data_IF_926098600005
#
_entry.id   IF_926098600005
#
_cell.length_a   1.000
_cell.length_b   1.000
_cell.length_c   1.000
_cell.angle_alpha   90.00
_cell.angle_beta   90.00
_cell.angle_gamma   90.00
#
_symmetry.space_group_name_H-M   'P 1'
#
loop_
_entity.id
_entity.type
_entity.pdbx_description
1 polymer ?
#
# COMPACT_ATOMS: atom_id res chain seq x y z
N UNK A 1 8.76 21.00 -8.56
CA UNK A 1 8.01 20.04 -6.98
C UNK A 1 7.03 18.75 -7.14
N UNK A 2 7.48 17.64 -7.64
CA UNK A 2 6.54 16.68 -7.45
C UNK A 2 6.07 16.13 -6.35
N UNK A 3 4.52 16.59 -6.34
CA UNK A 3 3.35 16.56 -4.92
C UNK A 3 3.98 15.16 -4.18
N UNK A 4 4.69 15.11 -3.63
CA UNK A 4 5.06 13.71 -2.57
C UNK A 4 3.34 13.29 -2.06
N UNK A 5 2.54 13.99 -2.47
CA UNK A 5 1.14 13.25 -1.79
C UNK A 5 0.52 12.53 -2.68
N UNK A 6 0.71 12.77 -4.16
CA UNK A 6 0.28 12.25 -5.47
C UNK A 6 1.09 10.02 -5.21
N UNK A 7 2.43 10.81 -5.05
CA UNK A 7 2.63 8.83 -4.78
C UNK A 7 2.22 8.32 -3.55
N UNK A 8 2.48 9.01 -2.45
CA UNK A 8 1.59 8.08 -1.54
C UNK A 8 0.43 7.42 -1.66
N UNK A 9 -0.96 8.26 -2.54
CA UNK A 9 -1.84 7.52 -2.93
C UNK A 9 -1.80 6.93 -3.84
N UNK A 10 -0.97 6.43 -5.11
CA UNK A 10 -0.44 5.57 -6.46
C UNK A 10 -0.34 4.55 -5.03
N UNK A 11 0.88 4.44 -4.76
CA UNK A 11 1.39 2.73 -4.02
C UNK A 11 -0.18 2.36 -2.83
N UNK A 12 -0.54 3.38 -2.64
CA UNK A 12 -1.75 2.53 -1.11
C UNK A 12 -3.01 2.10 -1.94
N UNK A 13 -2.83 2.61 -3.50
CA UNK A 13 -4.06 1.65 -4.74
C UNK A 13 -3.51 0.97 -5.06
N UNK A 14 -2.22 0.93 -5.37
CA UNK A 14 -1.45 -0.23 -6.11
C UNK A 14 -1.18 -1.31 -4.74
N UNK A 15 -0.84 -1.23 -3.93
CA UNK A 15 -1.33 -2.09 -2.75
C UNK A 15 -2.37 -3.07 -2.76
N UNK A 16 -3.87 -1.88 -2.44
CA UNK A 16 -4.84 -2.55 -2.39
C UNK A 16 -5.28 -3.20 -3.92
N UNK A 17 -4.42 -3.59 -4.87
CA UNK A 17 -4.55 -3.80 -6.03
C UNK A 17 -4.28 -5.34 -6.42
N UNK A 18 -2.99 -5.15 -5.85
CA UNK A 18 -1.72 -6.29 -5.34
C UNK A 18 -2.59 -7.50 -4.60
N UNK A 19 -3.39 -6.73 -3.24
CA UNK A 19 -4.19 -7.70 -2.29
C UNK A 19 -5.40 -8.58 -3.17
N UNK A 20 -5.99 -7.48 -4.02
CA UNK A 20 -7.02 -7.96 -4.68
C UNK A 20 -6.68 -9.16 -5.65
N UNK A 21 -5.16 -9.31 -6.48
CA UNK A 21 -4.59 -10.23 -6.92
C UNK A 21 -4.59 -11.36 -6.45
N UNK A 22 -3.96 -11.13 -5.00
CA UNK A 22 -3.44 -12.19 -4.34
C UNK A 22 -4.57 -13.11 -3.87
N UNK A 23 -5.79 -12.22 -3.63
CA UNK A 23 -7.22 -12.97 -2.78
C UNK A 23 -7.89 -13.68 -4.35
N UNK A 24 -7.90 -13.38 -5.34
CA UNK A 24 -8.10 -14.11 -6.73
C UNK A 24 -7.31 -15.40 -6.83
N UNK A 25 -6.11 -14.82 -6.77
CA UNK A 25 -5.26 -16.11 -7.20
C UNK A 25 -5.72 -17.31 -6.01
N UNK A 26 -5.52 -16.75 -4.56
CA UNK A 26 -5.98 -17.88 -3.88
C UNK A 26 -7.43 -18.41 -4.38
N UNK A 27 -8.33 -17.73 -4.62
CA UNK A 27 -9.60 -18.32 -4.57
C UNK A 27 -9.49 -19.19 -5.99
N UNK A 28 -8.44 -19.31 -6.84
CA UNK A 28 -8.45 -19.88 -8.36
C UNK A 28 -7.83 -21.51 -7.39
N UNK A 29 -6.94 -21.31 -7.04
CA UNK A 29 -5.56 -22.50 -6.70
C UNK A 29 -6.19 -23.20 -5.43
N UNK A 30 -6.71 -22.51 -4.49
CA UNK A 30 -7.09 -23.18 -3.43
C UNK A 30 -6.35 -23.45 -2.38
N UNK A 31 -4.17 -22.83 -2.74
CA UNK A 31 -3.55 -23.14 -1.79
C UNK A 31 -2.90 -21.78 -1.92
N UNK A 32 -2.39 -21.62 -0.91
CA UNK A 32 -1.09 -20.64 -0.49
C UNK A 32 0.03 -20.80 -1.59
N UNK A 33 -0.10 -20.61 -2.44
CA UNK A 33 0.58 -20.81 -3.67
C UNK A 33 1.93 -19.95 -3.45
N UNK A 34 3.04 -20.00 -3.74
CA UNK A 34 4.42 -19.06 -4.03
C UNK A 34 4.23 -17.80 -3.98
N UNK A 35 2.83 -17.45 -5.10
CA UNK A 35 2.73 -16.25 -5.90
C UNK A 35 2.13 -15.70 -4.81
N UNK A 36 0.76 -15.93 -4.61
CA UNK A 36 0.16 -15.28 -3.19
C UNK A 36 0.55 -14.62 -2.15
N UNK A 37 1.53 -15.50 -1.78
CA UNK A 37 2.64 -14.79 -0.62
C UNK A 37 3.36 -13.73 -0.94
N UNK A 38 3.76 -13.96 -2.26
CA UNK A 38 4.87 -12.86 -3.07
C UNK A 38 4.03 -11.51 -3.28
N UNK A 39 2.49 -11.67 -3.47
CA UNK A 39 2.11 -10.83 -3.41
C UNK A 39 1.23 -10.11 -2.80
N UNK A 40 0.89 -10.45 -1.34
CA UNK A 40 1.06 -10.18 -0.13
C UNK A 40 2.18 -9.13 0.62
N UNK A 41 3.25 -9.91 0.42
CA UNK A 41 4.41 -9.20 0.50
C UNK A 41 4.92 -8.10 0.09
N UNK A 42 4.55 -7.99 -1.56
CA UNK A 42 4.39 -6.63 -1.98
C UNK A 42 3.09 -5.50 -2.17
N UNK A 43 2.41 -5.95 -1.75
CA UNK A 43 1.24 -5.38 -0.78
C UNK A 43 1.80 -4.69 0.59
N UNK A 44 1.95 -5.37 1.26
CA UNK A 44 2.65 -4.88 2.62
C UNK A 44 3.56 -3.65 2.41
N UNK A 45 4.58 -3.78 1.58
CA UNK A 45 6.03 -3.05 1.21
C UNK A 45 5.00 -1.62 0.78
N UNK A 46 4.06 -1.91 -0.23
CA UNK A 46 3.54 -0.77 -0.58
C UNK A 46 2.48 0.28 0.56
N UNK A 47 2.26 -0.74 0.97
CA UNK A 47 1.07 0.47 2.50
C UNK A 47 1.78 0.54 3.38
N UNK A 48 3.52 0.07 3.65
CA UNK A 48 4.03 0.66 4.38
C UNK A 48 4.55 1.90 4.10
N UNK A 49 5.26 2.32 2.43
CA UNK A 49 5.33 3.04 1.72
C UNK A 49 4.38 4.94 2.12
N UNK A 50 2.65 4.02 1.71
CA UNK A 50 1.87 4.99 1.66
C UNK A 50 1.53 5.43 3.04
N UNK A 51 1.71 4.86 4.02
CA UNK A 51 1.60 4.97 5.59
C UNK A 51 2.16 6.01 6.03
N UNK A 52 3.64 5.79 5.58
CA UNK A 52 4.92 7.00 6.05
C UNK A 52 4.53 8.05 5.28
N UNK A 53 3.96 8.08 3.85
CA UNK A 53 3.53 9.22 3.49
C UNK A 53 1.86 9.91 4.15
N UNK A 54 1.43 9.06 4.64
CA UNK A 54 0.30 9.73 5.11
C UNK A 54 0.49 10.22 6.48
N UNK A 55 1.22 9.51 7.54
CA UNK A 55 1.95 9.56 8.70
C UNK A 55 2.18 11.31 8.91
N UNK A 56 3.24 11.46 7.41
CA UNK A 56 3.75 12.96 7.23
C UNK A 56 2.77 14.23 7.01
N UNK A 57 2.35 13.57 6.63
CA UNK A 57 0.67 14.32 6.49
C UNK A 57 0.04 14.85 7.99
N UNK A 58 -0.42 13.83 8.78
CA UNK A 58 -0.79 14.13 10.16
C UNK A 58 0.37 15.15 10.84
N UNK A 59 1.68 14.59 10.80
CA UNK A 59 2.49 15.44 11.51
C UNK A 59 2.34 17.18 10.83
N UNK A 60 2.47 17.28 9.52
CA UNK A 60 2.40 18.51 8.63
C UNK A 60 1.02 19.18 9.69
N UNK A 61 0.07 19.02 9.28
CA UNK A 61 -0.86 19.57 10.00
C UNK A 61 -1.03 19.71 11.52
N UNK A 62 -0.24 18.97 11.98
CA UNK A 62 -0.31 19.44 13.69
C UNK A 62 0.58 20.62 13.99
N UNK A 63 1.72 21.00 12.73
CA UNK A 63 2.72 21.87 13.15
C UNK A 63 1.97 23.27 12.78
N UNK A 64 1.05 23.00 11.56
CA UNK A 64 0.21 24.67 11.39
C UNK A 64 -1.01 24.92 12.63
N UNK A 65 -1.11 24.54 13.63
CA UNK A 65 -2.01 24.62 14.91
C UNK A 65 -1.80 25.15 15.48
N UNK A 66 -0.43 25.28 15.41
CA UNK A 66 0.49 26.09 16.89
C UNK A 66 1.21 27.43 16.44
#
# INVERSE_FOLDING_TARGET
MRSPYVWGIIYFFMGCLFVYFAIQQNTRTGQWDFFTIALMALAAYDFTISYRYFAFKKILKRKNKD
#
